data_IF_449714544341
#
_entry.id   IF_449714544341
#
_cell.length_a   1.000
_cell.length_b   1.000
_cell.length_c   1.000
_cell.angle_alpha   90.00
_cell.angle_beta   90.00
_cell.angle_gamma   90.00
#
_symmetry.space_group_name_H-M   'P 1'
#
loop_
_entity.id
_entity.type
_entity.pdbx_description
1 polymer ?
#
# COMPACT_ATOMS: atom_id res chain seq x y z
N UNK A 1 -2.59 -7.67 -23.54
CA UNK A 1 -1.48 -8.45 -23.28
C UNK A 1 -2.18 -10.05 -23.57
N UNK A 2 -0.95 -10.35 -24.24
CA UNK A 2 -1.49 -12.09 -24.66
C UNK A 2 -0.58 -13.08 -23.77
N UNK A 3 -1.20 -14.28 -23.55
CA UNK A 3 -0.26 -15.51 -23.04
C UNK A 3 -0.04 -16.47 -23.84
N UNK A 4 1.07 -16.67 -23.49
CA UNK A 4 1.80 -17.56 -24.99
C UNK A 4 2.06 -18.94 -24.44
N UNK A 5 1.77 -20.17 -24.57
CA UNK A 5 2.86 -21.11 -24.67
C UNK A 5 4.29 -21.33 -23.78
N UNK A 6 4.64 -21.64 -23.22
CA UNK A 6 6.02 -21.18 -23.25
C UNK A 6 7.03 -22.71 -23.95
N UNK A 7 6.75 -24.09 -24.78
CA UNK A 7 6.67 -24.35 -25.37
C UNK A 7 6.38 -24.50 -26.89
N UNK A 8 5.68 -23.87 -27.25
CA UNK A 8 4.79 -23.44 -28.97
C UNK A 8 4.73 -21.80 -29.12
N UNK A 9 4.70 -20.87 -28.36
CA UNK A 9 4.98 -18.94 -28.46
C UNK A 9 3.50 -19.02 -29.04
N UNK A 10 3.29 -18.11 -28.93
CA UNK A 10 1.89 -17.28 -29.86
C UNK A 10 2.31 -17.42 -31.47
N UNK A 11 0.98 -17.25 -31.84
CA UNK A 11 1.23 -16.61 -33.59
C UNK A 11 0.00 -16.17 -33.76
N UNK A 12 -0.39 -15.51 -34.62
CA UNK A 12 -1.71 -14.98 -35.16
C UNK A 12 -2.10 -13.34 -34.42
N UNK A 13 -2.88 -13.03 -34.65
CA UNK A 13 -2.92 -11.78 -34.70
C UNK A 13 -4.09 -11.38 -32.97
N UNK A 14 -3.36 -10.54 -32.38
CA UNK A 14 -3.67 -9.79 -30.73
C UNK A 14 -5.37 -9.92 -31.30
N UNK A 15 -6.22 -10.15 -30.62
CA UNK A 15 -7.68 -10.46 -30.34
C UNK A 15 -8.20 -10.13 -28.89
N UNK A 16 -9.24 -9.90 -28.78
CA UNK A 16 -9.84 -10.58 -27.20
C UNK A 16 -10.50 -11.66 -27.38
N UNK A 17 -10.48 -12.39 -28.01
CA UNK A 17 -10.08 -13.75 -28.17
C UNK A 17 -9.28 -14.30 -27.48
N UNK A 18 -7.68 -14.08 -27.54
CA UNK A 18 -6.24 -14.81 -26.93
C UNK A 18 -5.67 -14.19 -26.45
N UNK A 19 -6.24 -12.80 -26.03
CA UNK A 19 -5.43 -11.65 -25.47
C UNK A 19 -6.26 -10.62 -24.45
N UNK A 20 -6.07 -9.99 -23.38
CA UNK A 20 -6.76 -9.07 -22.67
C UNK A 20 -6.12 -7.84 -23.44
N UNK A 21 -7.44 -6.79 -23.94
CA UNK A 21 -7.22 -5.59 -24.87
C UNK A 21 -8.34 -4.65 -24.74
N UNK A 22 -6.88 -3.35 -24.81
CA UNK A 22 -8.21 -2.61 -25.14
C UNK A 22 -9.48 -2.09 -26.09
N UNK A 23 -9.79 -1.27 -25.41
CA UNK A 23 -11.22 -0.87 -26.54
C UNK A 23 -10.62 0.87 -27.38
N UNK A 24 -10.02 1.25 -27.05
CA UNK A 24 -9.40 2.87 -27.53
C UNK A 24 -8.04 2.73 -27.97
N UNK A 25 -7.66 2.80 -28.89
CA UNK A 25 -6.08 3.42 -29.18
C UNK A 25 -5.26 4.03 -27.86
N UNK A 26 -4.03 3.71 -27.74
CA UNK A 26 -3.11 4.01 -26.77
C UNK A 26 -3.42 3.51 -25.18
N UNK A 27 -4.54 2.77 -25.44
CA UNK A 27 -4.78 1.71 -24.19
C UNK A 27 -3.47 1.21 -22.87
N UNK A 28 -2.94 1.04 -23.36
CA UNK A 28 -1.62 0.58 -23.24
C UNK A 28 -1.54 -0.46 -22.11
N UNK A 29 -2.35 -1.55 -22.60
CA UNK A 29 -3.19 -2.92 -21.57
C UNK A 29 -1.56 -3.58 -21.59
N UNK A 30 -2.18 -4.12 -20.10
CA UNK A 30 -0.80 -4.71 -19.52
C UNK A 30 0.60 -4.19 -19.15
N UNK A 31 0.70 -2.54 -19.20
CA UNK A 31 1.91 -2.10 -18.72
C UNK A 31 2.37 -2.50 -17.65
N UNK A 32 1.81 -2.76 -16.64
CA UNK A 32 2.76 -3.36 -15.63
C UNK A 32 1.90 -4.89 -15.32
N UNK A 33 2.74 -6.16 -15.02
CA UNK A 33 1.97 -7.18 -14.36
C UNK A 33 2.81 -7.65 -13.16
N UNK A 34 1.98 -8.23 -12.13
CA UNK A 34 2.56 -8.34 -11.00
C UNK A 34 1.96 -10.05 -10.50
N UNK A 35 3.05 -10.88 -10.48
CA UNK A 35 2.54 -12.13 -9.73
C UNK A 35 2.07 -12.12 -8.39
N UNK A 36 1.28 -12.75 -8.11
CA UNK A 36 0.38 -12.83 -6.23
C UNK A 36 1.17 -14.21 -5.78
N UNK A 37 1.40 -14.28 -4.87
CA UNK A 37 2.20 -15.67 -3.97
C UNK A 37 0.87 -17.06 -4.32
N UNK A 38 -0.19 -16.95 -4.97
CA UNK A 38 -1.36 -17.91 -5.21
C UNK A 38 -0.99 -18.53 -6.62
N UNK A 39 -0.04 -18.28 -7.40
CA UNK A 39 -0.22 -18.26 -8.82
C UNK A 39 -0.64 -17.61 -9.59
N UNK A 40 -1.66 -16.75 -8.86
CA UNK A 40 -2.18 -15.84 -9.89
C UNK A 40 -2.08 -14.49 -10.15
N UNK A 41 -2.27 -13.09 -11.07
CA UNK A 41 -1.35 -12.05 -11.18
C UNK A 41 -2.83 -10.87 -11.61
N UNK A 42 -1.54 -9.91 -10.97
CA UNK A 42 -2.46 -8.56 -11.66
C UNK A 42 -1.97 -7.79 -12.48
N UNK A 43 -2.46 -6.95 -13.43
CA UNK A 43 -2.27 -6.36 -14.65
C UNK A 43 -2.68 -4.88 -14.41
N UNK A 44 -1.67 -4.32 -14.30
CA UNK A 44 -2.67 -2.44 -14.72
C UNK A 44 -2.04 -1.98 -15.78
N UNK A 45 -2.84 -1.21 -16.17
CA UNK A 45 -3.25 -0.60 -17.20
C UNK A 45 -3.86 1.12 -17.43
N UNK A 46 -2.65 2.01 -16.58
CA UNK A 46 -3.82 3.31 -16.19
C UNK A 46 -3.79 3.88 -17.01
N UNK A 47 -3.30 3.98 -18.26
CA UNK A 47 -3.59 4.39 -19.21
C UNK A 47 -4.77 4.20 -20.65
N UNK A 48 -5.56 3.40 -19.75
CA UNK A 48 -7.14 2.63 -20.08
C UNK A 48 -7.98 3.70 -20.24
N UNK A 49 -8.59 3.92 -21.51
CA UNK A 49 -9.61 4.73 -22.14
C UNK A 49 -10.83 3.36 -21.44
N UNK A 50 -12.25 4.48 -21.17
CA UNK A 50 -13.08 3.37 -21.35
C UNK A 50 -14.17 3.96 -22.21
N UNK A 51 -14.68 2.66 -23.17
CA UNK A 51 -15.11 3.04 -24.70
C UNK A 51 -16.44 2.97 -24.08
N UNK A 52 -17.17 3.16 -22.84
CA UNK A 52 -18.40 3.55 -23.06
C UNK A 52 -18.37 4.60 -22.98
N UNK A 53 -17.99 5.96 -22.62
CA UNK A 53 -17.97 7.59 -22.97
C UNK A 53 -16.65 8.25 -23.38
N UNK A 54 -16.58 9.93 -23.47
CA UNK A 54 -15.29 10.02 -23.62
C UNK A 54 -14.60 11.01 -22.62
N UNK A 55 -14.21 9.37 -21.59
CA UNK A 55 -13.04 10.01 -20.63
C UNK A 55 -11.86 9.15 -20.84
N UNK A 56 -10.80 9.62 -21.57
CA UNK A 56 -9.40 9.25 -21.30
C UNK A 56 -8.98 9.23 -19.83
N UNK A 57 -8.00 7.95 -20.16
CA UNK A 57 -7.05 7.25 -19.12
C UNK A 57 -7.59 7.29 -17.38
N UNK A 58 -8.89 7.03 -17.56
CA UNK A 58 -9.65 6.56 -16.39
C UNK A 58 -8.35 5.17 -15.62
N UNK A 59 -7.94 4.36 -16.21
CA UNK A 59 -7.52 3.62 -15.72
C UNK A 59 -8.20 2.33 -15.65
N UNK A 60 -7.55 1.01 -15.83
CA UNK A 60 -7.97 -0.28 -15.53
C UNK A 60 -6.99 -1.33 -14.73
N UNK A 61 -7.59 -2.47 -13.50
CA UNK A 61 -6.39 -3.21 -13.02
C UNK A 61 -7.17 -4.47 -13.02
N UNK A 62 -6.82 -5.34 -14.26
CA UNK A 62 -7.48 -6.22 -14.11
C UNK A 62 -6.72 -7.31 -14.00
N UNK A 63 -7.17 -8.27 -12.81
CA UNK A 63 -6.99 -9.66 -11.56
C UNK A 63 -7.00 -11.02 -12.83
N UNK A 64 -5.69 -11.66 -12.71
CA UNK A 64 -6.13 -12.91 -13.87
C UNK A 64 -5.58 -14.37 -13.08
N UNK A 65 -6.39 -15.17 -13.84
CA UNK A 65 -5.74 -16.29 -13.17
C UNK A 65 -4.45 -16.94 -13.72
N UNK A 66 -3.43 -17.61 -13.03
CA UNK A 66 -2.45 -18.33 -13.05
C UNK A 66 -2.58 -19.65 -14.36
N UNK A 67 -3.37 -20.16 -14.04
CA UNK A 67 -3.74 -21.03 -14.67
C UNK A 67 -4.58 -21.28 -16.22
N UNK A 68 -4.47 -19.71 -16.25
CA UNK A 68 -5.30 -19.95 -17.79
C UNK A 68 -4.96 -18.40 -18.56
N UNK A 69 -5.37 -18.58 -19.84
CA UNK A 69 -5.12 -17.16 -20.59
C UNK A 69 -6.06 -16.19 -20.13
N UNK A 70 -6.06 -14.84 -19.08
CA UNK A 70 -7.12 -14.15 -18.87
C UNK A 70 -7.10 -13.02 -20.62
N UNK A 71 -8.32 -13.23 -21.11
CA UNK A 71 -8.22 -12.83 -22.57
C UNK A 71 -9.80 -11.91 -22.73
N UNK A 72 -10.23 -10.69 -23.34
CA UNK A 72 -11.23 -10.73 -23.73
C UNK A 72 -10.98 -8.76 -23.55
N UNK A 73 -11.86 -8.34 -23.51
CA UNK A 73 -12.38 -6.75 -23.28
C UNK A 73 -11.75 -6.35 -22.25
N UNK A 74 -11.05 -5.79 -21.95
CA UNK A 74 -11.01 -5.12 -20.16
C UNK A 74 -12.72 -3.68 -20.36
N UNK A 75 -13.24 -4.37 -19.34
CA UNK A 75 -14.37 -3.36 -18.90
C UNK A 75 -14.66 -3.69 -17.38
N UNK A 76 -15.57 -2.55 -16.26
CA UNK A 76 -16.07 -2.72 -15.04
C UNK A 76 -16.62 -4.37 -14.31
N UNK A 77 -17.29 -5.21 -15.74
CA UNK A 77 -17.14 -6.23 -15.06
C UNK A 77 -15.93 -7.40 -14.96
N UNK A 78 -14.68 -6.89 -15.93
CA UNK A 78 -13.71 -8.02 -15.01
C UNK A 78 -12.23 -6.76 -14.55
N UNK A 79 -12.28 -5.57 -14.78
CA UNK A 79 -11.61 -4.94 -13.91
C UNK A 79 -11.92 -3.90 -13.02
N UNK A 80 -11.26 -3.44 -12.16
CA UNK A 80 -11.25 -2.24 -11.61
C UNK A 80 -10.99 -1.36 -12.43
N UNK A 81 -12.18 -0.22 -12.69
CA UNK A 81 -11.84 1.17 -13.51
C UNK A 81 -12.15 2.31 -12.75
N UNK A 82 -11.37 3.36 -13.20
CA UNK A 82 -12.30 4.95 -12.88
C UNK A 82 -13.40 5.15 -13.35
N UNK A 83 -13.78 6.30 -13.11
CA UNK A 83 -14.69 7.14 -13.99
C UNK A 83 -15.07 8.43 -14.68
N UNK A 84 -13.48 9.17 -13.99
CA UNK A 84 -13.19 10.50 -14.41
C UNK A 84 -12.17 10.24 -14.76
N UNK A 85 -11.83 11.62 -15.42
CA UNK A 85 -10.90 11.82 -16.99
C UNK A 85 -9.70 11.87 -16.21
N UNK A 86 -8.67 10.99 -16.22
CA UNK A 86 -7.09 10.99 -15.69
C UNK A 86 -7.35 10.39 -14.18
N UNK A 87 -8.25 8.96 -13.88
CA UNK A 87 -8.18 8.83 -12.99
C UNK A 87 -6.84 7.91 -12.66
N UNK A 88 -6.30 7.30 -13.73
CA UNK A 88 -5.33 6.69 -13.94
C UNK A 88 -5.26 5.50 -12.84
N UNK A 89 -6.27 4.65 -12.81
CA UNK A 89 -6.41 3.36 -12.11
C UNK A 89 -5.13 2.31 -11.76
N UNK A 90 -4.95 2.22 -10.44
CA UNK A 90 -3.33 1.63 -10.67
C UNK A 90 -1.87 1.90 -11.11
N UNK A 91 -2.40 3.15 -11.16
CA UNK A 91 -0.90 4.05 -11.79
C UNK A 91 0.63 4.41 -10.82
N UNK A 92 0.02 3.96 -9.52
CA UNK A 92 1.63 3.83 -8.87
C UNK A 92 1.80 2.07 -8.38
N UNK A 93 1.08 1.45 -9.09
CA UNK A 93 1.13 -0.20 -9.25
C UNK A 93 0.33 -1.07 -8.18
N UNK A 94 0.80 -2.03 -8.41
CA UNK A 94 -0.12 -3.24 -7.40
C UNK A 94 0.73 -3.47 -6.53
N UNK A 95 0.70 -3.69 -5.38
CA UNK A 95 1.66 -4.12 -3.86
C UNK A 95 1.07 -5.90 -3.93
N UNK A 96 1.27 -6.80 -3.81
CA UNK A 96 1.04 -8.03 -3.55
C UNK A 96 1.06 -8.40 -1.95
N UNK A 97 0.41 -9.10 -1.65
CA UNK A 97 0.01 -9.39 0.07
C UNK A 97 0.66 -10.92 0.50
N UNK A 98 1.44 -11.12 1.62
CA UNK A 98 1.69 -12.19 1.78
C UNK A 98 0.59 -13.27 1.77
N UNK A 99 -0.81 -12.69 1.86
CA UNK A 99 -1.76 -13.97 2.22
C UNK A 99 -2.35 -14.06 1.11
N UNK A 100 -1.44 -13.83 -0.27
CA UNK A 100 -2.36 -13.96 -1.96
C UNK A 100 -3.43 -12.65 -2.27
N UNK A 101 -3.77 -12.03 -1.37
CA UNK A 101 -4.72 -10.61 -1.79
C UNK A 101 -3.22 -9.51 -2.28
N UNK A 102 -3.91 -8.48 -2.89
CA UNK A 102 -3.55 -7.33 -3.15
C UNK A 102 -3.95 -6.21 -2.85
N UNK A 103 -2.70 -5.11 -3.00
CA UNK A 103 -3.38 -3.76 -3.31
C UNK A 103 -2.93 -3.08 -4.18
N UNK A 104 -4.45 -1.98 -4.54
CA UNK A 104 -4.00 -0.82 -5.76
C UNK A 104 -3.85 0.47 -5.16
N UNK A 105 -3.44 0.82 -5.64
CA UNK A 105 -2.57 2.36 -5.64
C UNK A 105 -3.25 3.69 -6.86
N UNK A 106 -3.95 4.63 -6.37
CA UNK A 106 -4.66 5.06 -7.83
C UNK A 106 -4.58 6.69 -7.25
N UNK A 107 -2.99 7.20 -6.82
CA UNK A 107 -3.39 8.76 -5.76
C UNK A 107 -3.92 9.82 -6.73
N UNK A 108 -3.96 9.39 -8.29
CA UNK A 108 -4.78 10.58 -9.26
C UNK A 108 -6.30 10.46 -9.20
N UNK A 109 -6.59 9.39 -8.44
CA UNK A 109 -8.05 9.48 -8.29
C UNK A 109 -8.97 10.20 -7.80
N UNK A 110 -10.11 10.82 -8.88
CA UNK A 110 -10.83 11.82 -8.36
C UNK A 110 -12.28 11.15 -7.49
N UNK A 111 -13.06 12.10 -6.35
CA UNK A 111 -14.28 11.80 -5.94
C UNK A 111 -15.24 11.96 -6.36
N UNK A 112 -15.84 11.66 -7.50
CA UNK A 112 -17.27 12.09 -8.32
C UNK A 112 -18.38 12.47 -7.27
N UNK A 113 -18.01 11.90 -6.25
CA UNK A 113 -19.58 12.15 -5.54
C UNK A 113 -19.37 13.61 -4.78
N UNK A 114 -18.29 14.24 -4.18
CA UNK A 114 -17.63 15.21 -3.46
C UNK A 114 -16.61 15.72 -4.48
N UNK A 115 -17.17 16.20 -5.44
CA UNK A 115 -15.91 16.65 -6.84
C UNK A 115 -14.94 17.03 -6.27
N UNK A 116 -13.72 16.39 -5.89
CA UNK A 116 -12.44 16.71 -5.30
C UNK A 116 -11.93 16.08 -6.39
N UNK A 117 -10.26 16.30 -6.96
CA UNK A 117 -9.90 16.20 -7.91
C UNK A 117 -8.44 15.41 -6.84
N UNK A 118 -7.58 14.25 -7.39
CA UNK A 118 -6.59 13.99 -7.05
C UNK A 118 -6.44 13.46 -5.53
N UNK A 119 -8.04 13.29 -4.87
CA UNK A 119 -7.85 12.49 -3.67
C UNK A 119 -6.78 11.79 -3.31
N UNK A 120 -7.00 10.85 -4.48
CA UNK A 120 -6.60 9.32 -4.68
C UNK A 120 -6.95 8.28 -3.77
N UNK A 121 -7.08 7.33 -4.22
CA UNK A 121 -7.57 6.01 -4.01
C UNK A 121 -6.21 4.49 -3.43
N UNK A 122 -7.14 3.63 -2.71
CA UNK A 122 -6.53 2.83 -2.33
C UNK A 122 -7.44 1.54 -2.09
N UNK A 123 -7.28 0.87 -3.27
CA UNK A 123 -8.63 -0.25 -2.69
C UNK A 123 -7.54 -1.89 -2.99
N UNK A 124 -8.55 -2.35 -1.92
CA UNK A 124 -7.73 -4.00 -1.40
C UNK A 124 -8.55 -4.75 -2.58
N UNK A 125 -7.86 -5.66 -3.23
CA UNK A 125 -7.92 -6.80 -3.88
C UNK A 125 -8.16 -8.26 -3.53
N UNK A 126 -9.58 -8.60 -4.40
CA UNK A 126 -9.39 -10.22 -3.55
C UNK A 126 -8.07 -11.12 -4.67
N UNK A 127 -7.61 -11.80 -3.49
CA UNK A 127 -6.33 -12.61 -5.09
C UNK A 127 -7.13 -13.81 -5.06
N UNK A 128 -8.33 -14.47 -4.92
CA UNK A 128 -8.48 -15.94 -5.51
C UNK A 128 -9.40 -15.26 -6.59
N UNK A 129 -10.02 -14.65 -6.89
CA UNK A 129 -11.09 -14.49 -7.58
C UNK A 129 -10.92 -12.62 -8.27
N UNK A 130 -10.02 -11.96 -8.26
CA UNK A 130 -10.19 -10.54 -8.52
C UNK A 130 -11.20 -9.74 -7.33
N UNK A 131 -10.80 -8.04 -7.86
CA UNK A 131 -11.65 -6.91 -7.73
C UNK A 131 -12.45 -6.32 -8.95
N UNK A 132 -13.45 -6.48 -9.34
CA UNK A 132 -13.62 -5.78 -10.31
C UNK A 132 -14.92 -4.49 -10.00
N UNK A 133 -15.17 -3.78 -10.91
CA UNK A 133 -15.99 -2.51 -10.62
C UNK A 133 -15.26 -1.02 -11.06
N UNK A 134 -16.39 0.22 -10.38
CA UNK A 134 -15.51 1.46 -10.34
C UNK A 134 -15.08 1.24 -8.65
N UNK A 135 -13.79 2.12 -8.91
CA UNK A 135 -13.22 2.58 -7.70
C UNK A 135 -14.61 3.59 -6.93
N UNK A 136 -14.59 3.70 -5.58
CA UNK A 136 -15.51 4.30 -5.24
C UNK A 136 -15.20 4.34 -2.92
N UNK A 137 -15.43 5.48 -2.86
CA UNK A 137 -15.83 5.39 -0.93
C UNK A 137 -15.98 4.12 -0.51
N UNK A 138 -16.66 3.13 -1.04
CA UNK A 138 -17.30 2.25 -0.25
C UNK A 138 -16.29 0.84 -0.49
N UNK A 139 -14.88 0.74 -1.14
CA UNK A 139 -14.68 -0.14 -1.65
C UNK A 139 -13.05 0.36 -1.86
N UNK A 140 -12.97 1.67 -1.02
CA UNK A 140 -11.20 1.98 -1.01
C UNK A 140 -10.98 3.23 -0.25
N UNK A 141 -9.71 3.39 0.52
CA UNK A 141 -9.61 4.48 1.66
C UNK A 141 -8.86 5.03 0.85
N UNK A 142 -9.43 6.66 1.19
CA UNK A 142 -9.11 7.92 0.07
C UNK A 142 -9.07 9.44 0.85
N UNK A 143 -8.27 10.04 0.24
CA UNK A 143 -8.25 11.30 0.73
C UNK A 143 -9.57 12.41 1.00
N UNK A 144 -9.18 12.98 1.72
CA UNK A 144 -10.28 13.99 2.36
C UNK A 144 -10.48 15.44 1.60
N UNK A 145 -9.22 15.87 0.98
CA UNK A 145 -8.93 17.15 0.12
C UNK A 145 -8.44 16.62 -1.04
N UNK A 146 -8.47 18.27 -2.21
CA UNK A 146 -8.03 18.04 -3.40
C UNK A 146 -6.37 17.90 -3.30
N UNK A 147 -5.68 17.02 -4.12
CA UNK A 147 -4.47 16.80 -4.12
C UNK A 147 -4.08 16.09 -3.06
N UNK A 148 -4.34 14.88 -2.25
CA UNK A 148 -4.28 14.63 -1.21
C UNK A 148 -3.52 13.51 -1.66
N UNK A 149 -3.87 12.69 -2.79
CA UNK A 149 -2.61 11.94 -3.51
C UNK A 149 -2.76 10.22 -2.70
N UNK A 150 -4.18 10.28 -1.73
CA UNK A 150 -3.83 9.04 -1.17
C UNK A 150 -3.62 7.79 -1.69
N UNK A 151 -2.59 6.93 -0.93
CA UNK A 151 -1.83 6.12 -1.64
C UNK A 151 -0.50 5.92 -1.67
N UNK A 152 0.21 7.13 -1.92
CA UNK A 152 1.19 7.52 -2.49
C UNK A 152 2.57 6.30 -2.36
N UNK A 153 2.24 5.51 -0.92
CA UNK A 153 2.96 4.48 -1.18
C UNK A 153 2.22 3.42 -0.35
N UNK A 154 2.16 1.91 -0.88
CA UNK A 154 1.85 0.66 0.16
C UNK A 154 2.98 0.18 0.47
N UNK A 155 2.84 -0.59 1.37
CA UNK A 155 4.08 -1.03 1.79
C UNK A 155 3.35 -2.72 2.27
N UNK A 156 3.55 -4.11 2.01
CA UNK A 156 2.77 -5.05 2.31
C UNK A 156 3.64 -5.28 4.07
N UNK A 157 2.55 -5.76 4.70
CA UNK A 157 3.77 -6.50 5.89
C UNK A 157 3.63 -7.80 5.71
N UNK A 158 4.12 -8.48 6.78
CA UNK A 158 4.73 -10.21 7.28
C UNK A 158 3.51 -11.25 7.27
N UNK A 159 2.80 -10.19 8.22
CA UNK A 159 1.21 -10.82 8.66
C UNK A 159 0.29 -10.96 7.64
N UNK A 160 0.48 -10.40 6.04
CA UNK A 160 -0.62 -10.35 5.26
C UNK A 160 -1.32 -9.15 5.51
N UNK A 161 -1.26 -8.31 6.49
CA UNK A 161 -1.83 -6.54 6.02
C UNK A 161 -0.91 -5.72 5.48
N UNK A 162 -1.44 -4.68 5.30
CA UNK A 162 0.01 -3.76 4.86
C UNK A 162 -0.61 -1.95 5.67
N UNK A 163 0.39 -1.42 4.87
CA UNK A 163 -0.18 0.26 5.77
C UNK A 163 0.84 1.09 4.43
N UNK A 164 -0.63 1.67 4.50
CA UNK A 164 -0.82 2.93 3.42
C UNK A 164 -0.40 4.56 3.75
N UNK A 165 0.85 4.92 3.11
CA UNK A 165 1.47 6.36 3.14
C UNK A 165 1.18 7.49 2.25
N UNK A 166 0.09 8.50 2.89
CA UNK A 166 0.12 9.71 1.79
C UNK A 166 0.62 10.38 2.81
N UNK A 167 2.00 11.16 2.20
CA UNK A 167 2.58 12.20 2.80
C UNK A 167 2.33 13.55 2.39
N UNK A 168 1.20 13.83 1.23
CA UNK A 168 0.29 14.77 1.11
C UNK A 168 -0.63 15.27 1.09
N UNK A 169 -1.13 14.19 2.16
CA UNK A 169 -2.69 14.27 2.99
C UNK A 169 -2.43 15.77 3.90
N UNK A 170 -3.90 16.49 3.70
CA UNK A 170 -4.06 17.51 4.43
C UNK A 170 -4.88 17.28 5.65
N UNK A 171 -4.90 17.73 6.97
CA UNK A 171 -5.80 17.36 7.61
C UNK A 171 -7.17 18.64 7.84
N UNK A 172 -8.15 17.90 7.25
CA UNK A 172 -9.51 18.32 7.43
C UNK A 172 -10.19 19.40 8.13
N UNK A 173 -9.51 19.40 9.48
CA UNK A 173 -9.76 19.92 10.76
C UNK A 173 -9.06 21.00 11.29
N UNK A 174 -8.52 21.24 10.40
CA UNK A 174 -7.47 22.50 10.91
C UNK A 174 -6.37 23.45 9.85
N UNK A 175 -6.11 23.99 9.82
CA UNK A 175 -5.23 24.48 8.50
C UNK A 175 -3.98 24.21 8.04
N UNK A 176 -4.32 22.44 8.31
CA UNK A 176 -2.72 22.37 8.43
C UNK A 176 -2.82 21.43 6.99
N UNK A 177 -1.65 21.99 6.21
CA UNK A 177 -1.82 21.40 4.97
C UNK A 177 -0.63 20.21 4.58
N UNK A 178 -0.88 19.92 4.19
CA UNK A 178 0.90 18.07 3.57
C UNK A 178 1.28 17.89 5.09
N UNK A 179 0.59 17.90 6.10
CA UNK A 179 1.06 16.88 7.48
C UNK A 179 1.65 15.58 7.36
N UNK A 180 0.89 14.94 5.98
CA UNK A 180 0.88 13.70 5.92
C UNK A 180 -0.01 12.56 6.85
N UNK A 181 0.19 11.67 6.18
CA UNK A 181 -0.95 10.29 6.82
C UNK A 181 -0.20 8.79 6.69
N UNK A 182 -0.30 7.65 7.50
CA UNK A 182 -0.07 6.83 7.50
C UNK A 182 -1.33 6.39 8.00
N UNK A 183 -1.73 5.11 7.13
CA UNK A 183 -2.72 4.25 7.53
C UNK A 183 -2.82 2.77 7.64
N UNK A 184 -3.20 2.34 8.74
CA UNK A 184 -3.18 0.70 8.72
C UNK A 184 -3.97 -0.17 7.81
N UNK A 185 -3.65 -1.08 6.82
CA UNK A 185 -4.62 -1.68 5.92
C UNK A 185 -4.69 -3.31 6.52
N UNK A 186 -6.22 -3.50 6.13
CA UNK A 186 -6.83 -5.08 6.94
C UNK A 186 -6.29 -5.92 5.32
N UNK A 187 -5.31 -6.36 5.63
CA UNK A 187 -4.78 -7.39 4.37
C UNK A 187 -6.38 -8.77 3.69
N UNK A 188 -7.19 -8.49 4.43
CA UNK A 188 -8.74 -9.75 4.67
C UNK A 188 -9.75 -9.19 3.63
N UNK A 189 -10.02 -7.80 4.07
CA UNK A 189 -11.30 -7.32 3.87
C UNK A 189 -10.64 -5.75 3.26
N UNK A 190 -9.55 -5.48 3.29
CA UNK A 190 -9.13 -4.05 3.38
C UNK A 190 -9.68 -3.26 4.41
N UNK A 191 -9.17 -1.58 4.04
CA UNK A 191 -9.27 -0.25 4.68
C UNK A 191 -10.34 0.44 3.95
N UNK A 192 -11.34 1.05 4.37
CA UNK A 192 -12.23 2.15 3.45
C UNK A 192 -12.62 2.96 4.01
N UNK A 193 -13.02 4.11 3.12
CA UNK A 193 -13.73 5.31 3.72
C UNK A 193 -12.35 6.77 3.64
N UNK A 194 -12.48 7.85 4.39
CA UNK A 194 -11.82 8.69 4.38
C UNK A 194 -10.22 8.15 5.39
N UNK A 195 -9.19 8.80 4.92
CA UNK A 195 -7.96 8.76 5.75
C UNK A 195 -8.61 10.01 6.68
N UNK A 196 -8.45 9.71 7.93
CA UNK A 196 -8.46 10.63 9.41
C UNK A 196 -7.70 10.88 10.61
N UNK A 197 -7.44 11.75 11.50
CA UNK A 197 -6.89 11.49 12.72
C UNK A 197 -7.08 10.52 13.58
N UNK A 198 -8.33 9.50 13.46
CA UNK A 198 -9.14 8.27 14.45
C UNK A 198 -8.66 6.93 13.77
N UNK A 199 -8.32 6.88 12.09
CA UNK A 199 -7.41 5.93 11.62
C UNK A 199 -6.30 5.98 11.28
N UNK A 200 -5.75 6.96 11.39
CA UNK A 200 -4.16 7.13 10.52
C UNK A 200 -3.40 8.16 11.66
N UNK A 201 -1.84 7.42 11.87
CA UNK A 201 -0.97 8.30 12.27
C UNK A 201 -0.54 9.85 11.35
N UNK A 202 -1.01 10.99 11.84
CA UNK A 202 -0.58 12.16 10.96
C UNK A 202 0.17 12.88 11.79
N UNK A 203 0.94 13.76 10.84
CA UNK A 203 1.68 15.48 11.66
C UNK A 203 1.14 16.59 12.17
N UNK A 204 1.63 17.07 12.98
CA UNK A 204 0.97 18.10 13.85
C UNK A 204 1.62 19.14 13.56
N UNK A 205 2.23 19.69 12.68
CA UNK A 205 2.55 20.58 11.73
C UNK A 205 2.78 20.90 9.96
N UNK A 206 2.45 21.91 9.39
CA UNK A 206 2.41 21.98 7.76
C UNK A 206 3.64 21.34 7.63
N UNK A 207 3.36 20.31 6.63
CA UNK A 207 4.62 19.99 5.44
C UNK A 207 5.19 18.65 6.36
N UNK A 208 4.70 18.32 7.92
CA UNK A 208 4.89 17.19 8.72
C UNK A 208 5.27 16.24 7.18
N UNK A 209 4.67 16.01 6.50
CA UNK A 209 4.36 15.24 5.52
C UNK A 209 4.66 13.65 5.81
N UNK A 210 4.34 12.82 6.90
CA UNK A 210 4.23 11.95 7.87
C UNK A 210 4.06 10.71 6.69
N UNK A 211 5.02 9.92 6.64
CA UNK A 211 5.43 8.89 5.35
C UNK A 211 6.18 9.11 3.81
N UNK A 212 6.41 10.37 4.25
CA UNK A 212 7.41 10.76 2.83
C UNK A 212 8.71 9.47 2.65
N UNK A 213 9.24 8.98 3.73
CA UNK A 213 10.65 8.43 3.80
C UNK A 213 10.26 6.66 3.77
N UNK A 214 9.12 6.28 3.44
CA UNK A 214 9.26 4.62 2.96
C UNK A 214 9.40 4.49 2.02
N UNK A 215 11.68 4.37 1.85
CA UNK A 215 12.22 3.57 1.20
C UNK A 215 11.64 2.39 1.53
N UNK A 216 11.72 0.93 0.67
CA UNK A 216 11.12 -0.23 1.50
C UNK A 216 12.64 -0.89 2.27
N UNK A 217 12.67 -0.78 3.60
CA UNK A 217 13.19 -1.69 4.25
C UNK A 217 13.02 -3.09 4.04
N UNK A 218 11.86 -3.38 3.77
CA UNK A 218 11.50 -4.65 3.39
C UNK A 218 12.45 -5.47 2.35
N UNK A 219 12.78 -4.76 1.13
CA UNK A 219 13.70 -5.57 0.10
C UNK A 219 14.95 -5.11 0.46
N UNK A 220 15.78 -6.12 1.11
CA UNK A 220 17.04 -7.34 1.20
C UNK A 220 18.18 -5.84 0.69
N UNK A 221 18.31 -5.04 1.85
CA UNK A 221 19.75 -4.62 2.33
C UNK A 221 19.50 -4.28 3.44
N UNK A 222 20.14 -5.19 4.75
CA UNK A 222 20.26 -4.11 6.37
C UNK A 222 21.94 -3.85 6.17
N UNK A 223 22.30 -3.23 5.13
CA UNK A 223 23.64 -2.52 5.16
C UNK A 223 23.56 -1.23 5.45
N UNK A 224 22.40 -0.42 5.51
CA UNK A 224 22.41 0.87 5.43
C UNK A 224 21.90 1.29 6.40
N UNK A 225 22.56 0.86 7.81
CA UNK A 225 22.49 1.55 9.07
C UNK A 225 23.57 1.96 9.62
N UNK A 226 24.79 1.15 9.18
CA UNK A 226 26.28 1.51 9.73
C UNK A 226 26.96 2.68 8.85
N UNK A 227 26.52 4.18 9.49
CA UNK A 227 27.23 4.68 8.09
C UNK A 227 26.98 6.30 8.32
N UNK A 228 27.34 7.18 9.01
CA UNK A 228 27.32 8.44 9.37
C UNK A 228 27.15 9.27 10.77
N UNK A 229 28.26 8.85 11.59
CA UNK A 229 27.91 9.38 12.91
C UNK A 229 29.93 9.68 13.03
N UNK A 230 30.38 10.89 12.26
CA UNK A 230 31.92 10.55 12.03
C UNK A 230 31.51 12.10 13.19
N UNK A 231 31.45 12.19 14.55
CA UNK A 231 32.15 12.33 15.39
C UNK A 231 33.10 12.52 16.70
N UNK A 232 34.36 12.63 16.12
CA UNK A 232 35.76 12.02 17.13
C UNK A 232 36.44 10.72 17.03
N UNK A 233 36.95 10.84 16.20
CA UNK A 233 37.90 9.71 16.25
C UNK A 233 37.80 8.49 17.20
N UNK A 234 37.24 7.16 17.50
CA UNK A 234 38.07 5.92 17.56
C UNK A 234 37.12 4.83 16.52
N UNK A 235 38.19 4.51 15.92
CA UNK A 235 37.40 3.27 14.71
C UNK A 235 37.63 2.10 15.91
N UNK A 236 36.32 1.11 15.95
CA UNK A 236 36.27 -0.03 16.16
C UNK A 236 35.47 -0.99 15.43
N UNK A 237 36.16 -1.76 14.92
CA UNK A 237 36.02 -2.58 14.08
C UNK A 237 34.66 -3.44 14.24
N UNK A 238 33.62 -3.47 13.25
CA UNK A 238 32.60 -4.65 13.88
C UNK A 238 32.61 -5.96 13.86
N UNK A 239 33.79 -7.04 14.42
CA UNK A 239 33.47 -8.40 13.96
C UNK A 239 32.35 -8.84 14.31
N UNK A 240 31.57 -8.98 13.38
CA UNK A 240 30.91 -10.17 12.78
C UNK A 240 30.42 -11.04 13.74
N UNK A 241 29.66 -11.20 14.64
CA UNK A 241 29.21 -12.36 15.88
C UNK A 241 27.65 -11.94 15.76
N UNK A 242 26.91 -12.37 15.02
CA UNK A 242 25.26 -12.25 15.82
C UNK A 242 25.39 -13.45 16.48
N UNK A 243 24.42 -13.20 17.87
CA UNK A 243 24.35 -14.09 18.36
C UNK A 243 22.87 -14.56 18.36
N UNK A 244 22.53 -16.10 17.92
CA UNK A 244 21.72 -16.31 18.19
C UNK A 244 21.25 -16.89 19.31
N UNK A 245 20.32 -16.42 20.11
CA UNK A 245 19.99 -16.94 21.48
C UNK A 245 18.59 -17.14 21.58
N UNK A 246 17.99 -18.48 21.71
CA UNK A 246 16.85 -18.97 21.87
C UNK A 246 16.04 -18.44 22.47
N UNK A 247 14.79 -18.56 22.52
CA UNK A 247 13.57 -17.84 23.60
C UNK A 247 13.02 -18.86 24.65
N UNK A 248 13.94 -18.36 25.89
CA UNK A 248 13.79 -19.38 26.88
C UNK A 248 13.15 -18.55 27.83
N UNK A 249 12.01 -18.73 28.89
CA UNK A 249 11.54 -18.63 29.95
C UNK A 249 12.45 -17.86 31.09
N UNK A 250 12.17 -17.18 31.75
CA UNK A 250 12.71 -16.79 32.91
C UNK A 250 11.94 -15.77 33.65
N UNK A 251 11.24 -16.21 35.30
CA UNK A 251 10.79 -15.65 35.85
C UNK A 251 11.25 -14.95 36.44
N UNK A 252 10.02 -13.79 37.28
CA UNK A 252 9.74 -12.77 38.05
C UNK A 252 9.98 -13.62 39.43
N UNK A 253 11.27 -13.40 39.99
CA UNK A 253 11.02 -13.03 41.67
C UNK A 253 12.77 -13.35 42.10
N UNK A 254 13.08 -12.35 42.95
CA UNK A 254 13.64 -12.30 44.26
C UNK A 254 15.45 -12.36 44.58
N UNK A 255 15.58 -11.45 44.54
CA UNK A 255 17.05 -11.04 45.22
C UNK A 255 17.15 -9.56 46.17
N UNK A 256 16.67 -9.84 47.48
CA UNK A 256 16.31 -8.57 48.40
C UNK A 256 17.90 -7.88 48.94
N UNK A 257 17.51 -6.87 49.53
CA UNK A 257 18.59 -5.94 49.71
C UNK A 257 19.41 -5.59 50.88
N UNK A 258 20.59 -5.20 50.54
CA UNK A 258 21.37 -4.57 52.23
C UNK A 258 20.88 -3.33 52.35
N UNK A 259 20.84 -3.70 54.02
CA UNK A 259 20.19 -2.71 55.39
C UNK A 259 20.63 -1.02 55.19
N UNK A 260 19.94 -0.47 55.38
CA UNK A 260 20.01 0.70 56.42
C UNK A 260 18.67 0.69 57.46
N UNK A 261 19.05 0.30 58.65
CA UNK A 261 17.77 0.18 59.68
C UNK A 261 17.01 1.68 60.32
N UNK A 262 15.71 0.91 60.56
CA UNK A 262 15.01 1.51 61.75
C UNK A 262 14.21 2.80 61.84
N UNK A 263 13.14 3.37 61.55
CA UNK A 263 11.90 3.22 62.57
C UNK A 263 11.76 3.36 64.05
N UNK A 264 11.36 4.04 64.89
CA UNK A 264 9.28 4.36 64.50
C UNK A 264 8.93 5.58 65.41
N UNK A 265 7.67 6.22 65.43
CA UNK A 265 7.16 6.92 66.03
C UNK A 265 6.92 6.44 67.45
N UNK A 266 6.64 7.21 68.02
CA UNK A 266 5.33 7.61 69.25
C UNK A 266 5.24 8.99 69.92
N UNK A 267 4.16 9.15 69.99
CA UNK A 267 3.52 10.60 70.75
C UNK A 267 3.47 10.55 72.42
N UNK A 268 3.79 11.81 73.61
CA UNK A 268 2.94 11.54 74.15
C UNK A 268 3.45 13.01 75.08
N UNK A 269 2.26 13.66 75.39
CA UNK A 269 2.43 14.96 76.39
C UNK A 269 3.31 14.87 77.68
N UNK A 270 3.56 15.73 78.25
CA UNK A 270 3.45 17.20 78.99
C UNK A 270 4.52 17.77 78.95
#
# INVERSE_FOLDING_TARGET
MTWCSATRGCKGVVSASNSLVGGKANDQVGFSVRALIDGNYVVSSPSWDNPTGPVADVGAVTWGKGSGATVGLVTSSNSLIGVTTSDQVGSRGVTPLTNGNYVVSSPSWDNPTEPKVDVGAVTWGNGSGGTAGLVTSSNSLMGGSANDGAGSTVTALTNGNYVVSSPSWDNPTGPVVDVGAVTWGNGTGGTVGLVTSNNSLIGGTPNDQVGSNFDQVGSTDQRQLCGEQSFLGQSRDCDGRCWSGDVGQRDWRHGRPSHVKQLAHRRHRK
#
